data_IF_787071446592
#
_entry.id   IF_787071446592
#
_cell.length_a   1.000
_cell.length_b   1.000
_cell.length_c   1.000
_cell.angle_alpha   90.00
_cell.angle_beta   90.00
_cell.angle_gamma   90.00
#
_symmetry.space_group_name_H-M   'P 1'
#
loop_
_entity.id
_entity.type
_entity.pdbx_description
1 polymer ?
#
# COMPACT_ATOMS: atom_id res chain seq x y z
N UNK A 1 -1.30 11.90 26.45
CA UNK A 1 -1.96 12.31 25.20
C UNK A 1 -1.78 11.01 24.12
N UNK A 2 -0.43 10.06 24.40
CA UNK A 2 -0.45 9.33 23.69
C UNK A 2 -1.25 7.71 24.44
N UNK A 3 -1.96 7.56 25.08
CA UNK A 3 -3.00 6.88 25.37
C UNK A 3 -4.36 7.44 24.84
N UNK A 4 -4.67 7.74 24.32
CA UNK A 4 -6.21 8.03 23.57
C UNK A 4 -5.73 7.76 22.39
N UNK A 5 -4.33 7.95 21.19
CA UNK A 5 -4.37 7.78 20.17
C UNK A 5 -4.60 6.54 19.33
N UNK A 6 -3.92 5.19 20.40
CA UNK A 6 -3.83 3.74 20.35
C UNK A 6 -5.69 3.16 19.95
N UNK A 7 -6.52 3.84 21.50
CA UNK A 7 -7.35 3.17 21.59
C UNK A 7 -8.08 3.36 20.83
N UNK A 8 -8.59 4.64 19.90
CA UNK A 8 -9.24 5.81 19.10
C UNK A 8 -8.89 4.46 17.70
N UNK A 9 -7.60 4.10 17.07
CA UNK A 9 -6.95 3.60 16.32
C UNK A 9 -7.56 1.68 16.79
N UNK A 10 -7.75 0.95 17.35
CA UNK A 10 -8.26 -0.16 17.46
C UNK A 10 -9.74 -0.10 17.80
N UNK A 11 -10.50 0.83 18.10
CA UNK A 11 -11.96 0.96 17.65
C UNK A 11 -12.50 0.91 16.47
N UNK A 12 -11.79 2.48 15.70
CA UNK A 12 -11.61 2.74 14.41
C UNK A 12 -11.52 1.14 13.30
N UNK A 13 -10.67 0.58 13.80
CA UNK A 13 -10.00 -0.88 13.22
C UNK A 13 -11.06 -2.05 13.25
N UNK A 14 -12.03 -2.35 14.60
CA UNK A 14 -13.25 -2.50 15.20
C UNK A 14 -14.04 -2.02 14.10
N UNK A 15 -14.58 -0.75 14.01
CA UNK A 15 -15.53 -0.28 13.21
C UNK A 15 -15.15 -0.70 11.59
N UNK A 16 -13.90 -0.44 11.40
CA UNK A 16 -14.24 -1.24 10.06
C UNK A 16 -14.26 -2.11 9.51
N UNK A 17 -13.67 -3.18 10.51
CA UNK A 17 -13.97 -4.72 10.50
C UNK A 17 -15.45 -4.87 10.41
N UNK A 18 -16.11 -4.45 11.52
CA UNK A 18 -17.68 -4.72 11.21
C UNK A 18 -18.06 -3.79 10.38
N UNK A 19 -17.92 -3.18 9.75
CA UNK A 19 -18.21 -1.84 8.50
C UNK A 19 -18.31 -3.22 7.42
N UNK A 20 -17.13 -3.46 7.18
CA UNK A 20 -16.26 -4.92 6.14
C UNK A 20 -17.07 -6.33 6.09
N UNK A 21 -17.88 -6.25 7.77
CA UNK A 21 -18.67 -7.79 7.70
C UNK A 21 -20.08 -7.42 7.06
N UNK A 22 -20.47 -6.32 6.59
CA UNK A 22 -21.47 -6.08 5.16
C UNK A 22 -21.03 -6.23 4.14
N UNK A 23 -19.92 -6.66 3.38
CA UNK A 23 -19.18 -6.22 2.16
C UNK A 23 -18.29 -7.60 2.10
N UNK A 24 -18.10 -7.86 0.58
CA UNK A 24 -18.05 -9.51 0.49
C UNK A 24 -16.25 -9.21 0.65
N UNK A 25 -15.47 -10.53 1.22
CA UNK A 25 -13.87 -10.36 1.54
C UNK A 25 -13.44 -10.46 -0.35
N UNK A 26 -13.02 -9.28 -0.12
CA UNK A 26 -12.04 -8.96 -1.93
C UNK A 26 -10.50 -9.86 -1.62
N UNK A 27 -10.80 -10.60 -2.46
CA UNK A 27 -9.39 -11.36 -2.60
C UNK A 27 -8.40 -10.70 -4.14
N UNK A 28 -7.34 -10.33 -3.99
CA UNK A 28 -6.55 -10.22 -4.44
C UNK A 28 -5.04 -10.80 -4.93
N UNK A 29 -4.19 -10.50 -5.99
CA UNK A 29 -3.14 -11.23 -5.65
C UNK A 29 -2.12 -9.82 -5.44
N UNK A 30 -1.03 -10.47 -3.99
CA UNK A 30 -0.11 -9.99 -4.17
C UNK A 30 0.66 -10.59 -3.45
N UNK A 31 2.40 -10.00 -3.73
CA UNK A 31 3.66 -10.49 -3.23
C UNK A 31 3.66 -10.50 -1.57
N UNK A 32 3.48 -11.45 -1.06
CA UNK A 32 4.16 -11.61 0.47
C UNK A 32 5.22 -11.05 1.10
N UNK A 33 6.38 -11.55 0.24
CA UNK A 33 7.24 -11.01 0.38
C UNK A 33 7.96 -9.34 0.45
N UNK A 34 7.56 -8.54 -0.31
CA UNK A 34 7.32 -7.29 -0.46
C UNK A 34 6.60 -6.61 0.19
N UNK A 35 5.34 -7.15 1.16
CA UNK A 35 4.70 -6.50 2.27
C UNK A 35 4.79 -6.42 3.33
N UNK A 36 6.09 -7.79 3.88
CA UNK A 36 6.59 -7.78 4.84
C UNK A 36 8.05 -7.37 4.86
N UNK A 37 8.56 -7.03 3.62
CA UNK A 37 9.32 -6.38 3.72
C UNK A 37 9.28 -5.03 4.22
N UNK A 38 8.18 -4.03 3.62
CA UNK A 38 7.98 -3.11 4.14
C UNK A 38 7.31 -2.92 5.39
N UNK A 39 6.73 -3.44 5.82
CA UNK A 39 6.05 -3.76 6.90
C UNK A 39 7.62 -3.54 8.08
N UNK A 40 8.50 -4.92 8.23
CA UNK A 40 9.96 -4.65 8.59
C UNK A 40 10.80 -3.50 8.67
N UNK A 41 10.86 -2.72 7.49
CA UNK A 41 11.51 -1.70 7.49
C UNK A 41 10.38 -0.18 8.47
N UNK A 42 9.43 -0.57 8.54
CA UNK A 42 8.77 0.23 9.05
C UNK A 42 8.66 0.26 10.57
N UNK A 43 8.97 -1.34 11.14
CA UNK A 43 9.28 -1.42 12.74
C UNK A 43 10.38 -1.47 13.12
N UNK A 44 11.25 -1.57 12.50
CA UNK A 44 13.01 -1.70 12.52
C UNK A 44 13.21 -0.53 13.28
N UNK A 45 12.74 0.52 13.02
CA UNK A 45 12.51 2.32 13.52
C UNK A 45 12.62 1.97 14.57
N UNK A 46 11.08 1.73 15.46
CA UNK A 46 10.46 1.19 16.33
C UNK A 46 11.13 0.46 17.17
N UNK A 47 12.03 -0.27 16.83
CA UNK A 47 12.88 -1.42 17.31
C UNK A 47 14.48 -0.93 17.76
N UNK A 48 14.60 -0.28 17.07
CA UNK A 48 16.20 0.61 17.54
C UNK A 48 16.19 1.66 18.06
N UNK A 49 15.01 1.96 18.42
CA UNK A 49 14.61 3.20 19.11
C UNK A 49 14.29 2.53 20.91
N UNK A 50 13.96 1.11 20.86
CA UNK A 50 14.06 0.95 21.82
C UNK A 50 15.24 -0.22 22.08
N UNK A 51 16.15 0.08 21.33
CA UNK A 51 17.47 -1.12 21.76
C UNK A 51 17.63 -2.35 21.35
N UNK A 52 15.91 -2.86 20.44
CA UNK A 52 15.92 -4.12 20.17
C UNK A 52 16.37 -4.59 18.79
N UNK A 53 16.68 -5.84 18.82
CA UNK A 53 17.68 -6.66 17.56
C UNK A 53 16.01 -7.28 16.71
N UNK A 54 15.58 -6.63 15.71
CA UNK A 54 15.02 -7.21 15.13
C UNK A 54 15.64 -8.15 13.62
N UNK A 55 15.55 -9.35 13.72
CA UNK A 55 16.00 -10.21 12.85
C UNK A 55 14.64 -11.13 12.32
N UNK A 56 14.96 -11.23 10.80
CA UNK A 56 13.85 -11.27 9.68
C UNK A 56 14.29 -12.78 8.90
N UNK A 57 13.10 -13.85 8.80
CA UNK A 57 13.56 -15.28 8.10
C UNK A 57 12.00 -15.29 7.19
N UNK A 58 12.36 -14.55 5.81
CA UNK A 58 11.29 -14.54 4.87
C UNK A 58 11.53 -15.97 3.90
N UNK A 59 10.48 -16.47 4.06
CA UNK A 59 10.76 -17.48 2.87
C UNK A 59 9.80 -18.11 2.18
N UNK A 60 10.02 -16.18 1.17
CA UNK A 60 8.92 -16.99 0.49
C UNK A 60 9.51 -15.74 -0.40
N UNK A 61 9.49 -16.48 -2.37
CA UNK A 61 9.99 -15.96 -3.30
C UNK A 61 9.45 -14.25 -3.45
N UNK A 62 10.01 -13.46 -3.81
CA UNK A 62 9.53 -12.07 -4.23
C UNK A 62 9.44 -12.07 -4.97
N UNK A 63 9.36 -13.05 -5.85
CA UNK A 63 8.29 -12.95 -7.84
C UNK A 63 7.02 -14.18 -7.59
N UNK A 64 6.88 -14.49 -6.18
CA UNK A 64 5.67 -15.07 -5.93
C UNK A 64 4.34 -14.30 -5.77
N UNK A 65 3.14 -14.11 -6.24
CA UNK A 65 1.81 -13.55 -6.10
C UNK A 65 0.92 -14.57 -5.40
N UNK A 66 0.51 -14.58 -4.32
CA UNK A 66 -0.60 -15.15 -3.96
C UNK A 66 -1.90 -14.84 -3.62
N UNK A 67 -3.29 -15.44 -4.00
CA UNK A 67 -4.60 -14.69 -4.27
C UNK A 67 -5.08 -15.35 -2.84
N UNK A 68 -4.70 -14.26 -1.84
CA UNK A 68 -5.95 -13.62 -0.34
C UNK A 68 -6.13 -12.51 0.20
N UNK A 69 -6.25 -11.92 0.96
CA UNK A 69 -6.68 -10.65 1.53
C UNK A 69 -5.76 -9.66 1.90
N UNK A 70 -4.96 -8.97 1.21
CA UNK A 70 -3.70 -8.54 1.29
C UNK A 70 -3.80 -7.51 2.49
N UNK A 71 -4.99 -6.51 2.58
CA UNK A 71 -5.14 -5.87 4.01
C UNK A 71 -4.71 -6.44 5.34
N UNK A 72 -5.65 -7.63 5.66
CA UNK A 72 -5.69 -8.60 6.45
C UNK A 72 -4.23 -9.07 6.62
N UNK A 73 -3.93 -9.87 5.54
CA UNK A 73 -2.17 -10.45 5.90
C UNK A 73 -1.61 -9.19 6.47
N UNK A 74 -1.33 -7.93 5.98
CA UNK A 74 -0.81 -6.91 6.05
C UNK A 74 -1.15 -6.69 7.59
N UNK A 75 -1.93 -6.32 8.13
CA UNK A 75 -2.89 -6.18 9.81
C UNK A 75 -2.50 -7.07 10.75
N UNK A 76 -2.58 -8.53 10.37
CA UNK A 76 -2.16 -9.57 11.46
C UNK A 76 -0.52 -9.37 11.10
N UNK A 77 0.38 -9.60 10.22
CA UNK A 77 1.62 -9.69 10.69
C UNK A 77 2.21 -8.12 11.33
N UNK A 78 1.86 -7.07 11.05
CA UNK A 78 1.69 -5.72 11.59
C UNK A 78 1.63 -5.59 13.73
N UNK A 79 0.17 -6.29 13.72
CA UNK A 79 0.17 -6.35 14.91
C UNK A 79 0.72 -7.60 15.96
N UNK A 80 1.58 -8.64 14.89
CA UNK A 80 2.45 -9.38 16.12
C UNK A 80 3.51 -8.93 15.94
N UNK A 81 4.18 -8.05 15.26
CA UNK A 81 5.23 -7.20 15.36
C UNK A 81 5.25 -5.94 16.25
N UNK A 82 4.36 -5.59 16.23
CA UNK A 82 3.75 -4.36 17.47
C UNK A 82 3.60 -4.75 18.54
N UNK A 83 3.24 -5.60 19.03
CA UNK A 83 2.76 -6.48 19.87
C UNK A 83 4.32 -6.95 20.78
N UNK A 84 5.03 -7.39 20.07
CA UNK A 84 6.42 -7.80 20.34
C UNK A 84 7.61 -6.85 20.50
N UNK A 85 7.52 -5.62 19.71
CA UNK A 85 8.07 -4.47 19.84
C UNK A 85 7.60 -3.83 21.79
N UNK A 86 6.19 -3.94 21.84
CA UNK A 86 5.57 -3.09 22.83
C UNK A 86 5.83 -4.09 24.12
N UNK A 87 6.08 -5.33 23.89
CA UNK A 87 6.06 -6.05 25.12
C UNK A 87 7.97 -6.83 25.51
N UNK A 88 8.15 -6.57 24.72
CA UNK A 88 10.02 -7.14 24.99
C UNK A 88 10.77 -5.65 24.82
N UNK A 89 11.27 -5.68 26.69
CA UNK A 89 12.10 -4.48 26.77
C UNK A 89 13.45 -4.64 26.56
N UNK A 90 14.21 -5.71 26.42
CA UNK A 90 15.54 -5.88 26.05
C UNK A 90 15.43 -7.52 25.57
N UNK A 91 16.45 -7.10 24.55
CA UNK A 91 16.67 -8.86 23.33
C UNK A 91 16.27 -8.60 21.96
N UNK A 92 15.76 -9.83 21.47
CA UNK A 92 15.58 -10.09 20.17
C UNK A 92 13.85 -10.17 19.63
N UNK A 93 13.42 -9.38 18.24
CA UNK A 93 12.65 -10.05 17.83
C UNK A 93 12.70 -10.75 16.71
N UNK A 94 12.18 -11.88 15.97
CA UNK A 94 12.62 -12.46 15.13
C UNK A 94 11.02 -12.77 13.98
N UNK A 95 10.86 -12.04 13.07
CA UNK A 95 10.20 -12.34 12.46
C UNK A 95 10.28 -13.27 11.39
N UNK A 96 9.39 -14.62 11.00
CA UNK A 96 9.22 -15.15 9.76
C UNK A 96 7.85 -15.74 8.94
N UNK A 97 8.23 -15.73 7.51
CA UNK A 97 7.58 -15.79 6.89
C UNK A 97 7.58 -17.18 6.44
N UNK A 98 6.95 -18.42 5.85
CA UNK A 98 6.70 -19.12 4.75
C UNK A 98 5.70 -19.63 3.97
N UNK A 99 5.05 -20.20 2.79
CA UNK A 99 4.32 -20.90 1.97
C UNK A 99 4.73 -22.43 2.58
N UNK A 100 3.45 -22.59 2.31
CA UNK A 100 3.51 -24.48 2.40
C UNK A 100 2.31 -25.37 1.58
N UNK A 101 2.45 -25.80 1.37
CA UNK A 101 1.30 -26.94 0.42
C UNK A 101 0.97 -28.12 1.54
N UNK A 102 -0.26 -27.82 1.59
CA UNK A 102 -0.44 -29.42 2.72
C UNK A 102 -2.03 -30.17 1.77
N UNK A 103 -2.47 -31.33 2.61
CA UNK A 103 -3.38 -32.07 1.79
C UNK A 103 -4.99 -30.86 2.25
N UNK A 104 -5.04 -30.24 3.36
CA UNK A 104 -6.27 -29.09 3.56
C UNK A 104 -6.21 -27.82 2.66
N UNK A 105 -4.99 -28.16 1.63
CA UNK A 105 -5.03 -26.83 0.69
C UNK A 105 -2.98 -25.67 0.84
N UNK A 106 -3.05 -24.61 0.58
CA UNK A 106 -2.05 -23.91 0.38
C UNK A 106 -2.36 -23.04 1.25
N UNK A 107 -1.02 -22.83 2.82
CA UNK A 107 -1.33 -21.73 3.47
C UNK A 107 0.17 -20.92 3.58
N UNK A 108 -0.47 -19.54 4.01
CA UNK A 108 0.65 -18.85 4.73
C UNK A 108 1.33 -19.00 5.84
N UNK A 109 2.10 -18.71 6.52
CA UNK A 109 2.20 -18.73 7.67
C UNK A 109 3.59 -17.65 8.28
N UNK A 110 2.63 -17.08 8.99
CA UNK A 110 3.38 -15.65 9.74
C UNK A 110 3.78 -16.62 11.02
N UNK A 111 4.63 -15.58 11.48
CA UNK A 111 5.10 -15.73 12.94
C UNK A 111 5.81 -14.72 13.57
N UNK A 112 5.72 -14.65 14.84
CA UNK A 112 6.82 -13.75 15.49
C UNK A 112 7.17 -14.22 16.91
N UNK A 113 8.53 -14.30 16.72
CA UNK A 113 8.88 -14.67 18.43
C UNK A 113 9.36 -13.56 18.90
N UNK A 114 9.36 -13.31 20.14
CA UNK A 114 9.63 -12.32 21.25
C UNK A 114 10.87 -13.06 22.58
N UNK A 115 11.97 -12.46 22.48
CA UNK A 115 12.36 -12.75 24.27
C UNK A 115 12.28 -12.46 25.13
N UNK A 116 10.74 -11.56 25.19
CA UNK A 116 9.97 -11.09 26.26
C UNK A 116 9.76 -11.34 27.93
N UNK A 117 8.63 -11.28 28.49
CA UNK A 117 8.20 -11.36 29.71
C UNK A 117 7.64 -13.08 29.73
N UNK A 118 7.66 -13.42 28.18
CA UNK A 118 6.34 -14.82 27.86
C UNK A 118 4.97 -14.28 28.41
N UNK A 119 4.31 -15.64 27.86
CA UNK A 119 2.83 -15.95 28.44
C UNK A 119 2.50 -16.84 29.31
N UNK A 120 2.05 -16.43 30.42
CA UNK A 120 1.64 -17.69 31.48
C UNK A 120 0.51 -18.37 30.80
N UNK A 121 0.97 -19.68 31.46
CA UNK A 121 0.12 -20.88 30.36
C UNK A 121 -1.62 -20.68 30.75
N UNK A 122 -2.19 -20.20 32.14
CA UNK A 122 -3.70 -19.27 31.76
C UNK A 122 -3.44 -18.12 31.30
N UNK A 123 -2.62 -17.67 30.56
CA UNK A 123 -3.36 -16.35 30.22
C UNK A 123 -3.10 -16.72 28.30
N UNK A 124 -2.86 -17.76 27.90
CA UNK A 124 -2.68 -18.26 26.57
C UNK A 124 -3.91 -18.40 25.91
N UNK A 125 -4.56 -18.84 26.70
CA UNK A 125 -6.09 -19.36 26.30
C UNK A 125 -7.17 -18.34 26.43
N UNK A 126 -6.55 -16.87 27.15
CA UNK A 126 -7.64 -15.83 26.90
C UNK A 126 -6.67 -14.56 26.25
N UNK A 127 -5.50 -14.59 25.89
CA UNK A 127 -5.10 -13.75 24.80
C UNK A 127 -5.40 -13.33 23.46
N UNK A 128 -6.62 -13.66 23.01
CA UNK A 128 -7.42 -13.41 21.99
C UNK A 128 -8.56 -13.06 22.51
N UNK A 129 -9.46 -13.09 23.77
CA UNK A 129 -10.23 -13.06 24.15
C UNK A 129 -10.40 -11.45 24.08
N UNK A 130 -11.64 -10.68 23.43
CA UNK A 130 -11.93 -9.25 23.38
C UNK A 130 -11.72 -9.02 24.95
N UNK A 131 -11.58 -7.17 25.01
CA UNK A 131 -10.61 -6.98 26.27
C UNK A 131 -9.75 -7.19 27.04
N UNK A 132 -9.11 -8.66 26.83
CA UNK A 132 -8.09 -8.99 27.55
C UNK A 132 -7.38 -8.29 27.12
N UNK A 133 -6.52 -8.15 28.51
CA UNK A 133 -4.87 -7.73 28.64
C UNK A 133 -3.95 -8.03 30.06
N UNK A 134 -2.53 -8.30 29.83
CA UNK A 134 -1.86 -8.70 30.91
C UNK A 134 -1.23 -7.64 31.60
N UNK A 135 -0.87 -6.54 30.89
CA UNK A 135 -0.67 -5.36 31.60
C UNK A 135 -2.04 -4.11 30.68
N UNK A 136 -2.67 -3.64 32.18
CA UNK A 136 -3.45 -2.76 31.98
C UNK A 136 -2.66 -1.41 31.84
N UNK A 137 -1.84 -1.27 32.17
CA UNK A 137 -1.11 0.04 32.67
C UNK A 137 -0.45 0.40 31.13
N UNK A 138 -0.35 -0.16 30.27
CA UNK A 138 0.60 -0.45 28.74
C UNK A 138 -0.30 0.25 27.50
N UNK A 139 -1.28 0.75 27.92
CA UNK A 139 -2.36 1.42 27.42
C UNK A 139 -3.28 0.94 25.86
N UNK A 140 -2.86 -0.48 26.25
CA UNK A 140 -4.11 -1.07 25.26
C UNK A 140 -5.23 -1.63 25.52
N UNK A 141 -6.59 -1.25 25.01
CA UNK A 141 -7.72 -2.02 25.41
C UNK A 141 -7.79 -3.53 25.32
N UNK A 142 -7.01 -4.05 24.56
CA UNK A 142 -7.05 -5.54 24.50
C UNK A 142 -8.28 -6.13 23.32
N UNK A 143 -7.68 -5.05 22.46
CA UNK A 143 -8.33 -5.55 21.49
C UNK A 143 -8.10 -6.17 20.08
N UNK A 144 -6.29 -6.03 19.74
CA UNK A 144 -5.40 -5.84 18.79
C UNK A 144 -5.55 -7.61 18.38
N UNK A 145 -5.09 -7.93 19.32
CA UNK A 145 -4.90 -9.60 19.27
C UNK A 145 -6.72 -10.21 18.96
N UNK A 146 -7.43 -9.83 19.44
CA UNK A 146 -9.05 -10.03 19.28
C UNK A 146 -9.30 -10.07 17.61
N UNK A 147 -9.13 -8.56 17.55
CA UNK A 147 -9.34 -8.23 16.02
C UNK A 147 -8.46 -9.51 15.00
N UNK A 148 -7.11 -9.00 15.21
CA UNK A 148 -6.34 -10.13 14.41
C UNK A 148 -6.91 -11.65 14.11
N UNK A 149 -7.48 -12.49 15.54
CA UNK A 149 -8.39 -13.45 15.37
C UNK A 149 -9.37 -13.36 14.74
N UNK A 150 -10.28 -12.46 14.77
CA UNK A 150 -11.28 -12.51 14.00
C UNK A 150 -10.86 -12.25 12.42
N UNK A 151 -9.98 -11.55 12.10
CA UNK A 151 -9.59 -11.02 10.77
C UNK A 151 -8.69 -12.84 10.08
N UNK A 152 -8.08 -13.32 11.04
CA UNK A 152 -7.68 -14.85 10.56
C UNK A 152 -8.24 -15.99 10.47
N UNK A 153 -9.51 -15.53 11.10
CA UNK A 153 -10.50 -16.86 11.33
C UNK A 153 -11.74 -16.84 10.21
N UNK A 154 -12.14 -15.62 9.49
CA UNK A 154 -13.13 -14.91 8.84
C UNK A 154 -12.20 -15.82 6.93
N UNK A 155 -10.82 -15.58 7.07
CA UNK A 155 -9.80 -16.13 5.89
C UNK A 155 -10.13 -17.47 6.15
N UNK A 156 -10.36 -17.72 7.04
CA UNK A 156 -11.01 -19.81 7.34
C UNK A 156 -9.11 -20.57 7.57
N UNK A 157 -8.54 -18.91 8.39
CA UNK A 157 -6.81 -19.48 8.59
C UNK A 157 -7.03 -19.78 10.35
N UNK A 158 -6.06 -19.96 10.83
CA UNK A 158 -5.73 -20.32 12.41
C UNK A 158 -4.24 -19.53 12.81
N UNK A 159 -4.94 -19.13 14.05
CA UNK A 159 -4.26 -18.04 14.80
C UNK A 159 -3.81 -18.49 16.44
N UNK A 160 -2.50 -18.37 16.77
CA UNK A 160 -2.48 -19.21 18.38
C UNK A 160 -1.21 -18.11 19.08
N UNK A 161 -0.77 -19.01 19.95
CA UNK A 161 0.49 -18.61 20.77
C UNK A 161 1.06 -19.55 21.34
N UNK A 162 2.44 -20.17 21.00
CA UNK A 162 3.40 -20.79 21.86
C UNK A 162 4.41 -20.42 22.96
N UNK A 163 4.65 -21.13 23.81
CA UNK A 163 6.13 -20.38 25.07
C UNK A 163 6.78 -21.26 24.41
N UNK A 164 8.37 -21.06 25.01
CA UNK A 164 9.06 -21.60 24.70
C UNK A 164 9.65 -21.99 26.70
N UNK A 165 11.11 -22.86 26.50
CA UNK A 165 11.35 -23.26 28.05
C UNK A 165 12.14 -21.74 28.39
N UNK A 166 12.35 -20.91 27.58
CA UNK A 166 12.51 -19.77 28.03
C UNK A 166 11.90 -18.53 28.03
N UNK A 167 12.03 -17.38 28.71
CA UNK A 167 11.04 -16.35 28.37
C UNK A 167 10.82 -15.91 27.03
N UNK A 168 10.16 -15.26 26.67
CA UNK A 168 9.52 -15.31 25.32
C UNK A 168 8.40 -15.60 24.69
N UNK A 169 7.81 -15.28 24.13
CA UNK A 169 6.27 -15.79 23.06
C UNK A 169 6.75 -16.40 21.48
N UNK A 170 6.06 -17.18 21.28
CA UNK A 170 5.77 -17.48 19.69
C UNK A 170 4.62 -17.00 19.62
N UNK A 171 4.15 -15.76 18.52
CA UNK A 171 2.89 -15.72 17.86
C UNK A 171 2.66 -16.29 16.63
N UNK A 172 1.88 -17.04 16.13
CA UNK A 172 1.89 -17.58 14.73
C UNK A 172 -0.20 -17.17 14.50
N UNK A 173 0.30 -17.11 12.86
CA UNK A 173 -1.04 -17.45 12.25
C UNK A 173 -0.81 -18.16 10.55
N UNK A 174 -1.60 -18.91 10.58
CA UNK A 174 -1.89 -19.92 9.53
C UNK A 174 -2.54 -19.39 8.44
N UNK A 175 -2.54 -18.42 7.43
CA UNK A 175 -3.85 -17.74 6.10
C UNK A 175 -3.76 -18.63 4.65
N UNK A 176 -4.84 -19.61 4.49
CA UNK A 176 -4.97 -19.85 3.21
C UNK A 176 -4.58 -19.29 2.30
N UNK A 177 -3.96 -19.69 1.07
CA UNK A 177 -4.87 -18.55 -0.10
C UNK A 177 -5.24 -19.55 -1.24
N UNK A 178 -5.59 -19.21 -2.55
CA UNK A 178 -6.71 -20.04 -2.88
C UNK A 178 -6.04 -20.10 -4.42
N UNK A 179 -4.60 -19.01 -4.89
CA UNK A 179 -4.24 -19.41 -6.03
C UNK A 179 -2.80 -18.92 -5.60
N UNK A 180 -1.77 -19.33 -6.67
CA UNK A 180 -0.32 -18.66 -6.49
C UNK A 180 -0.08 -18.60 -8.17
N UNK A 181 0.85 -17.31 -8.28
CA UNK A 181 1.83 -17.25 -9.82
C UNK A 181 2.98 -16.52 -9.75
N UNK A 182 3.85 -17.12 -10.51
CA UNK A 182 4.89 -16.72 -10.75
C UNK A 182 4.95 -14.98 -11.22
N UNK A 183 5.03 -13.83 -10.64
CA UNK A 183 4.95 -12.77 -11.46
C UNK A 183 6.49 -12.66 -12.55
N UNK A 184 6.41 -12.24 -13.61
CA UNK A 184 7.41 -12.79 -14.53
C UNK A 184 9.30 -11.59 -14.23
N UNK A 185 8.36 -10.87 -13.41
CA UNK A 185 9.13 -9.81 -12.66
C UNK A 185 8.12 -9.33 -11.24
N UNK A 186 9.23 -9.79 -10.60
CA UNK A 186 8.29 -9.02 -9.00
C UNK A 186 8.47 -7.98 -9.59
N UNK A 187 7.20 -6.92 -9.28
CA UNK A 187 6.96 -5.81 -10.17
C UNK A 187 7.58 -4.94 -9.15
N UNK A 188 8.83 -4.73 -9.51
CA UNK A 188 9.83 -3.20 -9.02
C UNK A 188 9.40 -2.28 -9.06
N UNK A 189 8.13 -1.68 -8.10
CA UNK A 189 7.79 -0.15 -8.04
C UNK A 189 8.18 0.72 -9.33
N UNK A 190 7.72 1.01 -10.23
CA UNK A 190 8.45 2.25 -11.26
C UNK A 190 8.81 3.52 -9.76
N UNK A 191 10.01 3.36 -10.51
CA UNK A 191 10.72 4.93 -9.64
C UNK A 191 10.95 6.11 -10.71
N UNK A 192 11.16 7.13 -10.46
CA UNK A 192 11.78 8.03 -11.77
C UNK A 192 12.94 7.77 -12.18
N UNK A 193 13.86 7.37 -11.80
CA UNK A 193 15.09 6.63 -12.67
C UNK A 193 14.61 5.87 -13.74
N UNK A 194 13.56 5.32 -13.99
CA UNK A 194 13.01 4.34 -14.81
C UNK A 194 12.16 4.90 -15.79
N UNK A 195 12.25 6.32 -16.30
CA UNK A 195 11.61 7.41 -16.57
C UNK A 195 13.28 7.67 -18.06
N UNK A 196 12.88 7.63 -18.78
CA UNK A 196 13.58 8.05 -19.97
C UNK A 196 14.49 9.39 -19.92
N UNK A 197 15.44 9.47 -19.94
CA UNK A 197 16.23 10.43 -19.95
C UNK A 197 16.26 11.40 -20.90
N UNK A 198 16.21 12.73 -20.54
CA UNK A 198 15.40 14.07 -21.05
C UNK A 198 14.51 14.14 -20.89
N UNK A 199 13.05 13.27 -20.65
CA UNK A 199 11.93 13.31 -20.88
C UNK A 199 11.05 14.92 -20.55
N UNK A 200 10.58 15.09 -21.21
CA UNK A 200 9.37 17.05 -21.29
C UNK A 200 8.12 16.66 -20.82
N UNK A 201 8.41 17.28 -19.58
CA UNK A 201 6.85 16.52 -18.76
C UNK A 201 5.98 18.14 -18.63
N UNK A 202 5.09 18.14 -19.19
CA UNK A 202 4.45 19.17 -18.71
C UNK A 202 2.86 18.79 -17.77
N UNK A 203 3.27 19.80 -16.22
CA UNK A 203 1.56 19.37 -15.88
C UNK A 203 0.55 20.24 -15.20
N UNK A 204 -0.43 19.95 -15.91
CA UNK A 204 -1.35 21.09 -15.44
C UNK A 204 -2.57 20.82 -14.58
N UNK A 205 -2.28 21.09 -13.32
CA UNK A 205 -3.56 21.56 -12.25
C UNK A 205 -4.07 22.45 -11.66
N UNK A 206 -5.10 23.28 -11.66
CA UNK A 206 -5.19 24.42 -10.96
C UNK A 206 -5.08 24.82 -9.43
N UNK A 207 -5.33 23.19 -8.60
CA UNK A 207 -4.93 22.62 -7.35
C UNK A 207 -3.59 23.26 -7.04
N UNK A 208 -2.58 24.78 -6.37
CA UNK A 208 -1.92 24.77 -5.97
C UNK A 208 -0.64 23.40 -4.80
N UNK A 209 -1.48 22.94 -3.95
CA UNK A 209 -1.42 21.57 -3.77
C UNK A 209 -0.84 20.43 -4.31
N UNK A 210 -1.32 20.31 -5.48
CA UNK A 210 -1.20 19.00 -6.46
C UNK A 210 0.16 19.13 -7.59
N UNK A 211 -0.16 20.54 -7.96
CA UNK A 211 1.25 21.59 -8.46
C UNK A 211 2.34 21.24 -7.57
N UNK A 212 2.54 21.18 -6.22
CA UNK A 212 3.44 21.40 -5.09
C UNK A 212 4.30 19.63 -5.07
N UNK A 213 2.86 18.71 -4.73
CA UNK A 213 3.08 17.45 -5.06
C UNK A 213 4.04 16.96 -6.39
N UNK A 214 3.07 17.13 -7.33
CA UNK A 214 4.11 16.78 -8.55
C UNK A 214 5.23 17.16 -8.66
N UNK A 215 5.63 18.32 -8.22
CA UNK A 215 7.24 19.18 -8.07
C UNK A 215 7.89 18.29 -7.55
N UNK A 216 7.46 17.74 -6.16
CA UNK A 216 8.01 16.99 -5.28
C UNK A 216 8.07 15.43 -5.43
N UNK A 217 7.19 14.43 -6.31
CA UNK A 217 7.13 13.55 -6.85
C UNK A 217 8.30 13.69 -7.86
N UNK A 218 8.42 14.68 -9.15
CA UNK A 218 9.52 14.24 -9.79
C UNK A 218 11.15 15.43 -9.77
N UNK A 219 11.01 15.51 -8.37
CA UNK A 219 12.27 16.35 -7.94
C UNK A 219 13.62 15.46 -8.72
N UNK A 220 14.36 16.19 -9.45
CA UNK A 220 15.45 15.38 -9.89
C UNK A 220 15.02 14.88 -11.47
N UNK A 221 14.06 15.30 -11.67
CA UNK A 221 13.57 15.14 -13.51
C UNK A 221 13.61 16.00 -13.91
N UNK A 222 15.30 16.50 -14.60
CA UNK A 222 15.33 17.91 -15.19
C UNK A 222 14.41 18.88 -16.38
N UNK A 223 13.02 18.42 -16.61
CA UNK A 223 12.72 18.92 -17.47
C UNK A 223 11.09 18.49 -17.49
N UNK A 224 10.63 18.66 -15.86
CA UNK A 224 9.41 19.05 -15.65
C UNK A 224 8.91 20.11 -15.37
N UNK A 225 7.80 21.02 -16.17
CA UNK A 225 7.43 22.01 -16.01
C UNK A 225 5.69 22.17 -15.26
N UNK A 226 5.11 23.03 -14.77
CA UNK A 226 4.28 23.05 -14.05
C UNK A 226 3.32 24.05 -14.56
N UNK A 227 1.86 24.33 -14.85
CA UNK A 227 1.25 25.20 -14.87
C UNK A 227 -0.27 24.99 -14.13
N UNK A 228 -1.03 26.30 -14.11
CA UNK A 228 -2.15 26.03 -13.35
C UNK A 228 -3.24 26.17 -14.23
N UNK A 229 -3.40 26.19 -15.43
CA UNK A 229 -4.77 26.00 -16.10
C UNK A 229 -4.59 25.48 -17.60
N UNK A 230 -4.81 25.55 -18.39
CA UNK A 230 -4.85 25.10 -19.55
C UNK A 230 -4.54 26.19 -20.47
N UNK A 231 -4.93 27.41 -20.38
CA UNK A 231 -4.69 28.41 -21.30
C UNK A 231 -2.81 28.92 -21.03
N UNK A 232 -2.07 28.85 -20.26
CA UNK A 232 -0.93 28.52 -19.74
C UNK A 232 -0.11 27.52 -20.04
N UNK A 233 -1.03 26.46 -20.28
CA UNK A 233 -0.31 25.26 -20.83
C UNK A 233 -0.33 25.27 -22.08
N UNK A 234 -1.34 25.92 -23.12
CA UNK A 234 -0.96 25.96 -24.79
C UNK A 234 -0.01 26.82 -25.17
N UNK A 235 -0.01 28.49 -24.51
CA UNK A 235 1.21 28.66 -24.08
C UNK A 235 2.46 28.51 -24.48
N UNK A 236 2.42 27.52 -23.12
CA UNK A 236 3.81 26.96 -23.34
C UNK A 236 4.38 25.97 -24.29
N UNK A 237 3.36 25.08 -24.43
CA UNK A 237 3.78 24.08 -25.74
C UNK A 237 3.88 24.58 -26.57
N UNK A 238 3.68 25.66 -26.57
CA UNK A 238 3.71 27.09 -28.34
C UNK A 238 5.04 27.11 -28.33
N UNK A 239 5.80 27.71 -27.28
CA UNK A 239 6.99 27.91 -26.74
C UNK A 239 8.32 26.93 -26.77
N UNK A 240 7.47 26.01 -25.87
CA UNK A 240 8.71 25.08 -26.60
C UNK A 240 7.94 23.46 -26.73
N UNK A 241 8.88 22.42 -26.90
CA UNK A 241 8.01 21.43 -27.42
C UNK A 241 8.06 20.08 -25.84
N UNK A 242 7.20 19.67 -25.85
CA UNK A 242 6.41 18.38 -24.75
C UNK A 242 6.77 16.78 -25.22
N UNK A 243 7.29 16.13 -24.32
CA UNK A 243 6.88 14.64 -24.56
C UNK A 243 5.76 14.09 -24.24
N UNK A 244 5.16 14.18 -23.22
CA UNK A 244 4.03 13.92 -22.38
C UNK A 244 3.56 15.20 -22.03
N UNK A 245 2.03 15.43 -21.57
CA UNK A 245 1.04 16.38 -20.93
C UNK A 245 0.50 15.20 -19.84
N UNK A 246 0.15 15.92 -18.36
CA UNK A 246 -0.61 14.95 -17.88
C UNK A 246 -1.91 16.73 -17.06
N UNK A 247 -2.93 16.17 -17.34
CA UNK A 247 -3.48 17.39 -17.05
C UNK A 247 -4.20 16.49 -15.85
N UNK A 248 -5.09 17.35 -14.62
CA UNK A 248 -6.53 17.38 -13.91
C UNK A 248 -7.35 17.35 -15.41
N UNK A 249 -8.83 16.71 -15.08
CA UNK A 249 -10.27 16.40 -15.93
C UNK A 249 -10.51 17.70 -15.49
N UNK A 250 -10.81 18.51 -14.28
CA UNK A 250 -11.75 19.29 -13.74
C UNK A 250 -10.95 20.09 -13.02
N UNK A 251 -10.83 21.51 -14.27
CA UNK A 251 -10.06 22.59 -13.62
C UNK A 251 -11.29 23.46 -13.95
N UNK A 252 -11.00 25.40 -13.16
CA UNK A 252 -12.05 26.19 -13.93
C UNK A 252 -11.60 27.33 -15.09
N UNK A 253 -12.08 27.86 -15.74
CA UNK A 253 -11.72 27.77 -17.15
C UNK A 253 -12.05 26.72 -18.36
N UNK A 254 -10.84 26.14 -18.63
CA UNK A 254 -10.76 25.59 -19.93
C UNK A 254 -10.35 24.42 -18.86
N UNK A 255 -11.72 23.69 -19.41
CA UNK A 255 -11.19 22.09 -18.44
C UNK A 255 -9.95 20.91 -19.19
N UNK A 256 -9.83 20.26 -18.25
CA UNK A 256 -8.66 19.34 -19.04
C UNK A 256 -9.42 18.43 -20.28
N UNK A 257 -10.73 18.37 -20.38
CA UNK A 257 -10.95 18.22 -21.38
C UNK A 257 -10.68 18.65 -22.82
N UNK A 258 -11.15 19.97 -22.80
CA UNK A 258 -11.07 20.92 -23.41
C UNK A 258 -9.88 21.20 -23.68
N UNK A 259 -8.59 20.88 -22.62
CA UNK A 259 -7.08 20.85 -23.21
C UNK A 259 -7.14 19.75 -23.74
N UNK A 260 -7.39 18.63 -23.55
CA UNK A 260 -6.80 17.76 -24.58
C UNK A 260 -7.43 17.63 -26.01
N UNK A 261 -8.93 17.87 -26.35
CA UNK A 261 -9.20 18.59 -27.57
C UNK A 261 -8.45 19.26 -28.35
N UNK A 262 -8.38 20.30 -27.67
CA UNK A 262 -7.24 21.52 -28.49
C UNK A 262 -5.86 20.80 -28.68
N UNK A 263 -5.47 20.21 -28.20
CA UNK A 263 -4.41 19.61 -28.29
C UNK A 263 -4.31 18.46 -29.42
N UNK A 264 -5.45 17.91 -29.70
CA UNK A 264 -5.65 16.58 -30.55
C UNK A 264 -5.98 17.25 -31.88
N UNK A 265 -6.65 18.26 -31.78
CA UNK A 265 -6.87 18.74 -32.67
C UNK A 265 -5.93 19.47 -34.05
N UNK A 266 -4.68 19.86 -32.79
CA UNK A 266 -3.43 20.64 -33.08
C UNK A 266 -3.06 19.35 -33.96
N UNK A 267 -2.48 19.52 -35.25
CA UNK A 267 -1.23 18.84 -35.55
C UNK A 267 0.04 18.60 -35.70
N UNK A 268 0.11 19.42 -34.92
CA UNK A 268 2.05 19.94 -34.05
C UNK A 268 2.16 18.91 -32.95
N UNK A 269 0.66 18.24 -32.51
CA UNK A 269 0.96 17.60 -30.74
C UNK A 269 1.01 16.24 -31.12
N UNK A 270 0.51 15.91 -32.56
CA UNK A 270 -0.03 14.12 -32.83
C UNK A 270 1.00 13.52 -32.12
N UNK A 271 2.35 13.73 -31.91
CA UNK A 271 3.18 12.27 -30.75
C UNK A 271 3.61 12.87 -29.31
N UNK A 272 3.38 13.94 -28.93
CA UNK A 272 3.10 14.08 -27.75
C UNK A 272 1.79 13.18 -27.17
N UNK A 273 2.43 12.47 -25.98
CA UNK A 273 1.61 11.65 -24.80
C UNK A 273 0.83 12.59 -23.77
N UNK A 274 -0.64 12.22 -23.89
CA UNK A 274 -1.42 12.83 -22.95
C UNK A 274 -1.83 11.75 -22.17
N UNK A 275 -1.76 12.03 -20.54
CA UNK A 275 -2.33 11.72 -19.48
C UNK A 275 -3.50 12.25 -18.86
N UNK A 276 -4.87 11.69 -18.62
CA UNK A 276 -5.51 12.63 -17.36
C UNK A 276 -5.52 11.90 -16.44
N UNK A 277 -5.99 12.87 -15.15
CA UNK A 277 -5.73 12.49 -14.07
C UNK A 277 -7.50 12.79 -13.12
N UNK A 278 -7.92 11.93 -12.50
CA UNK A 278 -9.18 12.17 -12.26
C UNK A 278 -9.87 11.84 -10.89
N UNK A 279 -10.29 11.97 -10.07
CA UNK A 279 -11.16 11.42 -9.04
C UNK A 279 -12.18 10.58 -9.12
N UNK A 280 -12.47 10.77 -10.25
CA UNK A 280 -14.37 10.17 -10.87
C UNK A 280 -14.05 9.44 -12.20
N UNK A 281 -13.88 8.24 -11.98
CA UNK A 281 -13.91 6.74 -12.53
C UNK A 281 -14.68 6.86 -13.78
N UNK A 282 -15.93 7.18 -13.39
CA UNK A 282 -17.45 7.54 -14.21
C UNK A 282 -17.61 8.20 -15.09
N UNK A 283 -16.66 9.67 -15.08
CA UNK A 283 -16.46 10.51 -16.08
C UNK A 283 -15.51 9.93 -17.00
N UNK A 284 -14.12 9.62 -16.48
CA UNK A 284 -13.26 8.73 -17.47
C UNK A 284 -13.73 7.59 -18.33
N UNK A 285 -14.85 6.97 -17.70
CA UNK A 285 -15.41 5.30 -18.82
C UNK A 285 -16.35 6.27 -19.29
N UNK A 286 -17.22 7.18 -18.83
CA UNK A 286 -17.81 7.62 -20.08
C UNK A 286 -17.55 8.10 -20.76
N UNK A 287 -16.02 8.86 -20.97
CA UNK A 287 -15.10 9.36 -21.72
C UNK A 287 -14.65 8.14 -22.99
N UNK A 288 -14.38 6.79 -22.47
CA UNK A 288 -13.59 5.50 -23.21
C UNK A 288 -15.09 5.19 -23.69
N UNK A 289 -16.28 5.23 -23.10
CA UNK A 289 -17.53 4.54 -24.21
C UNK A 289 -17.60 5.79 -24.97
N UNK A 290 -17.49 6.83 -25.73
CA UNK A 290 -18.07 7.81 -26.47
C UNK A 290 -17.24 8.39 -27.29
N UNK A 291 -16.63 7.95 -27.54
CA UNK A 291 -15.27 8.35 -28.69
C UNK A 291 -14.20 9.29 -27.65
N UNK A 292 -14.15 9.39 -26.45
CA UNK A 292 -13.20 10.50 -26.15
C UNK A 292 -12.36 9.60 -25.61
N UNK A 293 -11.71 8.56 -26.44
CA UNK A 293 -11.05 7.57 -26.63
C UNK A 293 -9.81 7.98 -26.88
N UNK A 294 -9.94 9.25 -27.92
CA UNK A 294 -9.24 9.58 -28.84
C UNK A 294 -8.20 10.61 -28.31
N UNK A 295 -8.45 11.02 -27.45
CA UNK A 295 -8.45 12.28 -26.92
C UNK A 295 -6.85 12.41 -26.06
N UNK A 296 -6.62 11.07 -24.96
CA UNK A 296 -5.18 10.71 -24.51
C UNK A 296 -5.22 9.48 -24.17
N UNK A 297 -3.93 9.02 -23.90
CA UNK A 297 -2.75 8.03 -23.68
C UNK A 297 -2.94 7.27 -22.89
N UNK A 298 -3.66 7.80 -21.80
CA UNK A 298 -3.86 7.23 -20.58
C UNK A 298 -4.82 7.96 -19.33
N UNK A 299 -4.95 7.14 -18.16
CA UNK A 299 -5.67 7.95 -17.09
C UNK A 299 -4.92 7.63 -15.82
N UNK A 300 -5.10 8.58 -14.61
CA UNK A 300 -4.37 8.01 -13.47
C UNK A 300 -5.45 8.87 -12.33
N UNK A 301 -5.50 7.39 -11.64
CA UNK A 301 -7.07 8.01 -10.57
C UNK A 301 -6.29 8.33 -9.21
N UNK A 302 -6.89 8.97 -9.20
CA UNK A 302 -6.72 10.07 -7.63
C UNK A 302 -7.25 9.26 -5.87
N UNK A 303 -6.41 8.55 -5.14
CA UNK A 303 -5.47 9.15 -4.64
C UNK A 303 -4.74 8.31 -5.35
N UNK A 304 -2.70 8.80 -6.37
CA UNK A 304 -2.30 7.99 -7.00
C UNK A 304 -1.03 8.24 -5.87
N UNK A 305 0.18 7.48 -6.09
CA UNK A 305 1.40 7.52 -5.46
C UNK A 305 2.30 7.76 -7.11
N UNK A 306 3.34 7.81 -6.42
CA UNK A 306 4.69 8.32 -7.39
C UNK A 306 5.02 7.05 -8.37
N UNK A 307 4.99 5.70 -8.50
CA UNK A 307 4.92 4.08 -8.90
C UNK A 307 4.02 4.19 -9.78
N UNK A 308 2.28 4.81 -9.21
CA UNK A 308 1.73 4.56 -10.16
C UNK A 308 1.87 5.20 -11.44
N UNK A 309 2.44 7.20 -11.17
CA UNK A 309 2.31 7.53 -12.28
C UNK A 309 3.39 7.31 -13.02
N UNK A 310 4.58 7.22 -12.21
CA UNK A 310 5.70 6.63 -13.45
C UNK A 310 5.79 5.01 -14.35
N UNK A 311 4.72 4.29 -13.69
CA UNK A 311 4.21 3.01 -14.42
C UNK A 311 3.07 3.51 -15.45
N UNK A 312 2.54 4.64 -14.90
CA UNK A 312 1.25 5.23 -16.44
C UNK A 312 2.62 5.83 -17.35
N UNK A 313 3.14 6.87 -17.01
CA UNK A 313 3.91 7.35 -17.99
C UNK A 313 5.00 6.42 -18.53
N UNK A 314 5.57 5.14 -18.02
CA UNK A 314 6.05 4.46 -19.08
C UNK A 314 5.48 3.48 -19.60
N UNK A 315 3.92 3.38 -19.40
CA UNK A 315 3.01 2.68 -20.55
C UNK A 315 2.69 3.63 -21.39
N UNK A 316 2.49 4.52 -21.73
CA UNK A 316 2.04 5.47 -22.83
C UNK A 316 3.13 6.40 -23.61
N UNK A 317 3.99 5.96 -22.76
CA UNK A 317 5.98 6.45 -24.39
C UNK A 317 5.96 5.08 -24.80
N UNK A 318 5.47 3.90 -24.43
CA UNK A 318 5.45 2.30 -25.16
C UNK A 318 4.85 2.34 -26.56
#
# INVERSE_FOLDING_TARGET
INIISNNITDILSLSKLEASNKGNIVLEYFSPNRIFQELITLHENQAELKGLQLATEINVDPTLSILSNEFRVKQVASNFLSNAIKYTQKGKITFRASLSVTSNGQRLHLEVEDTGIGISEQDRRQVFRKYFTTNPNAGGIGLGLYITKIMVEELGGNIGVKSKSTPGSIFFAEIPYSDSRMEAHAQRKATLPDLPPGLRLLVVDDNPINILLMKQFFKGVGNVHTVNNGEDALTLMNDQPFDLVITDIHMPGMSGIELLEKIRSDKRFNTMKVLAISADMSTLKYAEETQAEAFFDGFIEKPFTESEIVKTILKALS
#
